data_IF_764840260771
#
_entry.id   IF_764840260771
#
_cell.length_a   1.000
_cell.length_b   1.000
_cell.length_c   1.000
_cell.angle_alpha   90.00
_cell.angle_beta   90.00
_cell.angle_gamma   90.00
#
_symmetry.space_group_name_H-M   'P 1'
#
loop_
_entity.id
_entity.type
_entity.pdbx_description
1 polymer ?
#
# COMPACT_ATOMS: atom_id res chain seq x y z
N UNK A 1 19.47 10.55 2.81
CA UNK A 1 19.39 10.40 4.28
C UNK A 1 20.81 9.53 4.92
N UNK A 2 21.00 8.57 4.22
CA UNK A 2 22.21 7.90 4.26
C UNK A 2 23.64 8.75 4.01
N UNK A 3 23.64 8.78 2.97
CA UNK A 3 25.05 9.63 2.77
C UNK A 3 25.17 11.48 3.91
N UNK A 4 24.22 11.59 3.79
CA UNK A 4 24.27 12.76 5.15
C UNK A 4 24.48 12.48 6.14
N UNK A 5 24.04 11.20 7.01
CA UNK A 5 24.61 10.35 8.20
C UNK A 5 26.10 9.94 8.09
N UNK A 6 26.08 9.54 7.13
CA UNK A 6 27.62 8.59 6.56
C UNK A 6 28.69 9.89 6.45
N UNK A 7 28.61 11.37 5.89
CA UNK A 7 29.53 12.39 6.78
C UNK A 7 29.71 12.77 7.84
N UNK A 8 28.64 12.83 8.79
CA UNK A 8 28.57 12.81 9.96
C UNK A 8 29.02 11.77 10.94
N UNK A 9 29.34 10.96 10.43
CA UNK A 9 30.01 9.91 11.52
C UNK A 9 31.69 9.60 10.98
N UNK A 10 32.19 10.25 10.41
CA UNK A 10 33.30 10.39 9.52
C UNK A 10 34.54 8.57 9.96
N UNK A 11 33.48 7.55 9.40
CA UNK A 11 33.73 6.29 9.54
C UNK A 11 33.04 5.68 8.50
N UNK A 12 33.66 5.00 7.61
CA UNK A 12 33.35 4.43 6.22
C UNK A 12 32.55 2.82 6.75
N UNK A 13 33.21 2.52 7.62
CA UNK A 13 32.63 0.92 8.08
C UNK A 13 31.20 0.94 9.18
N UNK A 14 30.88 1.76 9.38
CA UNK A 14 29.77 1.97 10.10
C UNK A 14 28.61 1.98 9.17
N UNK A 15 28.58 2.85 8.23
CA UNK A 15 27.75 3.27 7.39
C UNK A 15 26.82 1.93 7.17
N UNK A 16 27.45 0.56 6.61
CA UNK A 16 27.26 -0.11 6.13
C UNK A 16 26.47 -1.19 7.12
N UNK A 17 26.30 -0.84 8.88
CA UNK A 17 25.60 -1.54 9.45
C UNK A 17 24.64 -0.29 9.91
N UNK A 18 24.36 0.48 9.79
CA UNK A 18 23.10 1.16 9.98
C UNK A 18 21.99 0.70 8.81
N UNK A 19 20.89 0.15 9.53
CA UNK A 19 19.59 -0.05 8.63
C UNK A 19 19.05 1.14 8.42
N UNK A 20 19.19 1.59 7.04
CA UNK A 20 18.56 2.25 6.83
C UNK A 20 17.57 1.95 5.44
N UNK A 21 16.39 2.55 4.96
CA UNK A 21 15.83 2.24 3.94
C UNK A 21 13.86 2.85 3.89
N UNK A 22 13.48 2.80 2.68
CA UNK A 22 12.01 2.77 3.16
C UNK A 22 11.33 1.27 3.72
N UNK A 23 10.48 1.77 4.50
CA UNK A 23 9.34 0.52 5.33
C UNK A 23 9.84 -0.43 5.02
N UNK A 24 9.23 -0.56 3.28
CA UNK A 24 9.33 -1.95 2.47
C UNK A 24 10.47 -2.66 2.17
N UNK A 25 11.52 -1.74 2.17
CA UNK A 25 13.63 -1.94 1.31
C UNK A 25 13.56 -2.77 3.29
N UNK A 26 13.48 -2.13 4.69
CA UNK A 26 13.94 -2.93 6.13
C UNK A 26 12.96 -4.19 6.13
N UNK A 27 11.76 -4.07 6.16
CA UNK A 27 10.96 -4.97 6.03
C UNK A 27 11.11 -6.49 5.16
N UNK A 28 11.58 -6.17 3.83
CA UNK A 28 11.72 -7.39 3.34
C UNK A 28 13.69 -7.36 3.46
N UNK A 29 14.14 -6.92 4.00
CA UNK A 29 15.41 -7.05 4.59
C UNK A 29 15.29 -8.33 6.28
N UNK A 30 14.50 -8.14 6.71
CA UNK A 30 13.79 -8.83 7.36
C UNK A 30 13.66 -9.83 7.67
N UNK A 31 12.26 -9.91 6.36
CA UNK A 31 11.93 -10.60 6.55
C UNK A 31 12.40 -12.13 5.40
N UNK A 32 13.39 -11.67 4.95
CA UNK A 32 14.49 -12.77 4.06
C UNK A 32 15.28 -13.51 5.23
N UNK A 33 16.12 -12.50 6.22
CA UNK A 33 16.68 -13.08 7.26
C UNK A 33 15.96 -14.13 8.03
N UNK A 34 14.42 -13.95 8.64
CA UNK A 34 13.68 -14.42 9.16
C UNK A 34 12.37 -15.26 8.77
N UNK A 35 12.40 -15.23 7.43
CA UNK A 35 11.40 -16.31 6.88
C UNK A 35 11.21 -17.61 7.19
N UNK A 36 12.11 -18.04 7.58
CA UNK A 36 12.01 -19.74 8.33
C UNK A 36 11.41 -20.13 9.27
N UNK A 37 10.78 -19.05 10.29
CA UNK A 37 10.07 -18.83 11.35
C UNK A 37 8.71 -18.78 11.35
N UNK A 38 8.31 -18.37 10.08
CA UNK A 38 7.28 -18.46 9.10
C UNK A 38 7.00 -19.82 7.91
N UNK A 39 7.87 -20.41 8.36
CA UNK A 39 7.93 -21.49 7.18
C UNK A 39 8.12 -21.37 5.78
N UNK A 40 8.18 -19.70 5.67
CA UNK A 40 8.66 -19.46 4.31
C UNK A 40 10.22 -19.71 3.42
N UNK A 41 10.79 -19.69 2.67
CA UNK A 41 11.88 -20.11 2.07
C UNK A 41 12.37 -18.68 2.31
N UNK A 42 13.90 -18.35 2.18
CA UNK A 42 14.33 -16.74 1.77
C UNK A 42 14.13 -16.33 0.52
N UNK A 43 13.59 -17.06 -0.61
CA UNK A 43 13.74 -16.80 -1.99
C UNK A 43 12.27 -16.24 -2.21
N UNK A 44 12.03 -16.03 -1.09
CA UNK A 44 10.04 -15.47 -1.49
C UNK A 44 10.06 -14.44 -2.93
N UNK A 45 9.15 -14.71 -3.53
CA UNK A 45 8.90 -13.65 -4.35
C UNK A 45 7.67 -12.49 -3.60
N UNK A 46 7.77 -11.22 -3.98
CA UNK A 46 7.10 -9.92 -4.00
C UNK A 46 6.25 -9.94 -4.73
N UNK A 47 4.89 -10.01 -4.79
CA UNK A 47 3.96 -9.82 -5.96
C UNK A 47 3.86 -8.34 -6.23
N UNK A 48 3.98 -7.74 -7.67
CA UNK A 48 3.21 -6.36 -7.81
C UNK A 48 2.08 -6.45 -7.96
N UNK A 49 1.94 -4.73 -8.35
CA UNK A 49 0.20 -4.15 -8.40
C UNK A 49 -0.49 -5.31 -9.50
N UNK A 50 0.01 -5.32 -10.61
CA UNK A 50 -0.20 -6.13 -11.86
C UNK A 50 -0.34 -7.77 -11.36
N UNK A 51 0.29 -8.62 -10.68
CA UNK A 51 0.48 -10.22 -10.07
C UNK A 51 -1.05 -9.83 -9.03
N UNK A 52 -0.71 -9.47 -7.78
CA UNK A 52 -1.62 -9.44 -6.85
C UNK A 52 -3.17 -8.76 -7.44
N UNK A 53 -3.01 -8.27 -8.54
CA UNK A 53 -4.59 -7.73 -9.28
C UNK A 53 -5.23 -9.00 -9.55
N UNK A 54 -4.08 -9.85 -10.41
CA UNK A 54 -4.34 -10.84 -11.70
C UNK A 54 -4.59 -12.69 -10.36
N UNK A 55 -3.79 -12.47 -9.08
CA UNK A 55 -4.45 -13.27 -8.01
C UNK A 55 -5.93 -13.07 -7.58
N UNK A 56 -6.18 -11.86 -7.67
CA UNK A 56 -7.31 -11.38 -7.21
C UNK A 56 -8.88 -12.16 -8.04
N UNK A 57 -8.03 -11.94 -9.39
CA UNK A 57 -8.92 -12.23 -9.98
C UNK A 57 -9.03 -14.19 -10.27
N UNK A 58 -8.12 -14.49 -10.32
CA UNK A 58 -8.13 -16.48 -10.43
C UNK A 58 -8.94 -16.58 -8.96
N UNK A 59 -9.05 -16.76 -7.81
CA UNK A 59 -9.62 -16.14 -6.44
C UNK A 59 -10.78 -16.01 -6.95
N UNK A 60 -11.33 -14.61 -7.41
CA UNK A 60 -12.88 -14.63 -7.54
C UNK A 60 -13.28 -15.96 -8.33
N UNK A 61 -12.91 -16.20 -9.71
CA UNK A 61 -13.29 -17.31 -10.48
C UNK A 61 -13.29 -18.20 -9.77
N UNK A 62 -12.08 -18.93 -9.22
CA UNK A 62 -11.90 -20.27 -8.42
C UNK A 62 -13.49 -20.80 -7.07
N UNK A 63 -13.90 -19.05 -6.17
CA UNK A 63 -14.53 -19.12 -5.15
C UNK A 63 -16.34 -19.28 -5.57
N UNK A 64 -16.35 -18.34 -6.51
CA UNK A 64 -17.77 -17.89 -7.49
C UNK A 64 -18.21 -18.04 -8.97
N UNK A 65 -16.60 -18.10 -9.48
CA UNK A 65 -17.36 -19.22 -11.42
C UNK A 65 -17.16 -17.16 -11.58
N UNK A 66 -18.25 -17.23 -12.33
CA UNK A 66 -18.96 -15.95 -12.71
C UNK A 66 -19.52 -15.10 -11.83
N UNK A 67 -19.13 -14.22 -10.84
CA UNK A 67 -19.83 -13.18 -10.77
C UNK A 67 -20.76 -11.78 -11.37
N UNK A 68 -22.15 -12.15 -10.46
CA UNK A 68 -23.22 -11.34 -11.08
C UNK A 68 -22.37 -9.72 -11.28
N UNK A 69 -23.48 -9.12 -12.10
CA UNK A 69 -22.96 -7.72 -12.80
C UNK A 69 -22.82 -6.95 -12.18
N UNK A 70 -23.29 -6.85 -10.92
CA UNK A 70 -22.62 -5.62 -9.52
C UNK A 70 -21.78 -6.47 -8.85
N UNK A 71 -20.94 -7.28 -9.25
CA UNK A 71 -19.72 -7.33 -8.22
C UNK A 71 -18.20 -6.85 -8.52
N UNK A 72 -17.54 -6.35 -7.79
CA UNK A 72 -16.77 -5.40 -7.26
C UNK A 72 -15.51 -5.83 -8.39
N UNK A 73 -14.57 -4.91 -9.27
CA UNK A 73 -13.65 -5.31 -9.59
C UNK A 73 -13.00 -5.72 -9.42
N UNK A 74 -11.80 -6.62 -9.45
CA UNK A 74 -10.42 -7.01 -8.89
C UNK A 74 -9.59 -5.99 -8.44
N UNK A 75 -9.70 -4.50 -9.09
CA UNK A 75 -9.47 -3.16 -9.06
C UNK A 75 -9.72 -2.73 -7.45
N UNK A 76 -11.20 -2.72 -7.15
CA UNK A 76 -11.67 -2.60 -6.06
C UNK A 76 -11.81 -3.53 -5.06
N UNK A 77 -11.38 -4.73 -5.00
CA UNK A 77 -11.01 -5.68 -4.16
C UNK A 77 -9.68 -4.97 -3.46
N UNK A 78 -8.36 -4.88 -4.61
CA UNK A 78 -7.41 -4.70 -4.55
C UNK A 78 -7.14 -3.73 -3.31
N UNK A 79 -7.71 -2.48 -3.79
CA UNK A 79 -7.80 -1.28 -2.90
C UNK A 79 -8.20 -1.45 -1.90
N UNK A 80 -9.53 -2.25 -1.56
CA UNK A 80 -10.04 -2.28 -0.30
C UNK A 80 -8.86 -3.33 0.42
N UNK A 81 -8.95 -4.39 0.11
CA UNK A 81 -7.84 -5.12 1.25
C UNK A 81 -6.70 -3.85 1.59
N UNK A 82 -5.77 -3.82 0.81
CA UNK A 82 -4.62 -2.85 0.81
C UNK A 82 -5.09 -1.73 2.23
N UNK A 83 -6.34 -1.06 1.95
CA UNK A 83 -6.62 -0.20 2.94
C UNK A 83 -6.90 -0.60 4.03
N UNK A 84 -7.41 -1.88 4.21
CA UNK A 84 -8.28 -2.74 5.30
C UNK A 84 -6.01 -3.07 6.04
N UNK A 85 -5.16 -3.88 5.60
CA UNK A 85 -4.21 -4.29 6.23
C UNK A 85 -3.62 -2.72 6.65
N UNK A 86 -3.57 -1.26 5.64
CA UNK A 86 -2.54 -0.56 6.23
C UNK A 86 -3.50 0.50 7.57
N UNK A 87 -4.54 0.19 7.31
CA UNK A 87 -5.43 0.51 9.38
C UNK A 87 -5.64 -0.56 9.72
N UNK A 88 -5.09 -1.75 10.01
CA UNK A 88 -5.25 -3.06 10.16
C UNK A 88 -6.61 -3.47 10.96
N UNK A 89 -7.34 -2.97 9.34
CA UNK A 89 -9.20 -3.32 9.38
C UNK A 89 -9.20 -4.70 9.80
N UNK A 90 -10.53 -5.32 10.86
CA UNK A 90 -10.78 -6.06 10.79
C UNK A 90 -11.80 -6.35 9.66
N UNK A 91 -12.38 -7.53 9.30
CA UNK A 91 -13.94 -7.64 8.67
C UNK A 91 -14.78 -7.05 8.94
N UNK A 92 -14.85 -7.23 10.15
CA UNK A 92 -16.32 -6.87 10.90
C UNK A 92 -15.99 -4.87 10.84
N UNK A 93 -14.87 -4.50 10.73
CA UNK A 93 -14.58 -3.06 10.11
C UNK A 93 -14.66 -2.47 8.90
N UNK A 94 -14.61 -3.04 8.32
CA UNK A 94 -14.76 -3.42 6.75
C UNK A 94 -16.58 -3.26 6.01
N UNK A 95 -16.90 -4.54 7.02
CA UNK A 95 -18.43 -4.39 6.96
C UNK A 95 -19.62 -3.01 7.39
N UNK A 96 -18.89 -2.32 8.69
CA UNK A 96 -19.42 -1.87 9.29
C UNK A 96 -19.10 -0.16 8.72
N UNK A 97 -18.02 -0.10 8.04
CA UNK A 97 -17.71 1.37 7.17
C UNK A 97 -17.48 0.89 5.99
N UNK A 98 -19.10 0.72 5.47
CA UNK A 98 -19.32 0.51 3.62
C UNK A 98 -17.91 1.58 3.09
N UNK A 99 -17.72 1.51 1.70
CA UNK A 99 -16.77 1.91 0.99
C UNK A 99 -17.61 3.35 0.92
N UNK A 100 -17.28 4.26 1.25
CA UNK A 100 -17.53 5.45 1.36
C UNK A 100 -16.69 6.27 -0.07
N UNK A 101 -17.61 6.58 -1.10
CA UNK A 101 -16.60 7.39 -2.87
C UNK A 101 -16.44 8.42 -1.35
N UNK A 102 -14.62 8.12 -1.59
CA UNK A 102 -13.90 9.38 -0.39
C UNK A 102 -13.95 10.62 -1.58
N UNK A 103 -15.03 11.45 -0.73
CA UNK A 103 -14.78 12.99 -1.24
C UNK A 103 -13.73 13.80 -0.49
N UNK A 104 -12.77 14.03 -0.82
CA UNK A 104 -11.84 14.78 -0.18
C UNK A 104 -11.93 16.37 -0.01
N UNK A 105 -13.13 16.67 -0.93
CA UNK A 105 -13.61 17.80 -0.66
C UNK A 105 -12.38 19.24 -1.35
N UNK A 106 -11.70 18.43 -2.03
CA UNK A 106 -10.12 18.95 -2.33
C UNK A 106 -10.80 20.79 -2.40
N UNK A 107 -11.68 20.75 -3.73
CA UNK A 107 -12.30 22.13 -4.27
C UNK A 107 -12.53 22.66 -3.02
N UNK A 108 -13.08 22.35 -1.27
CA UNK A 108 -13.43 23.32 -0.64
C UNK A 108 -12.38 23.86 0.08
N UNK A 109 -10.65 22.93 0.22
CA UNK A 109 -9.28 23.18 0.61
C UNK A 109 -8.21 23.81 -0.37
N UNK A 110 -8.53 23.59 -1.76
CA UNK A 110 -7.61 24.53 -2.53
C UNK A 110 -7.91 25.31 -2.28
N UNK A 111 -9.60 26.13 -2.17
CA UNK A 111 -10.04 27.33 -2.28
C UNK A 111 -9.93 28.33 -0.92
N UNK A 112 -10.17 27.37 0.50
CA UNK A 112 -9.91 28.11 1.48
C UNK A 112 -8.03 28.87 1.49
N UNK A 113 -6.90 27.88 1.05
CA UNK A 113 -5.46 28.57 1.02
C UNK A 113 -5.47 29.66 -0.32
N UNK A 114 -6.35 29.21 -0.92
CA UNK A 114 -5.70 29.84 -2.60
C UNK A 114 -7.32 30.33 -3.22
N UNK A 115 -7.52 31.61 -2.69
CA UNK A 115 -8.69 31.70 -3.42
C UNK A 115 -8.89 31.85 -4.09
N UNK A 116 -8.02 32.83 -5.55
CA UNK A 116 -7.88 32.90 -6.32
C UNK A 116 -7.68 31.87 -7.76
N UNK A 117 -8.06 30.51 -7.15
CA UNK A 117 -8.37 29.66 -8.23
C UNK A 117 -9.74 29.14 -8.33
N UNK A 118 -10.31 30.18 -7.66
CA UNK A 118 -11.71 29.60 -8.00
C UNK A 118 -12.52 30.01 -9.26
N UNK A 119 -12.05 30.83 -9.79
CA UNK A 119 -12.41 31.56 -11.59
C UNK A 119 -11.72 30.71 -12.43
N UNK A 120 -10.34 29.98 -12.25
CA UNK A 120 -9.79 29.48 -12.82
C UNK A 120 -10.31 27.77 -13.44
N UNK A 121 -10.52 26.76 -12.33
CA UNK A 121 -11.32 25.27 -11.97
C UNK A 121 -12.24 25.99 -12.81
N UNK A 122 -13.49 26.76 -13.10
CA UNK A 122 -14.55 26.71 -13.38
C UNK A 122 -14.97 27.05 -14.80
N UNK A 123 -14.61 25.79 -15.97
CA UNK A 123 -14.40 25.34 -16.87
C UNK A 123 -15.36 24.04 -17.14
#
# INVERSE_FOLDING_TARGET
MTQRVGKAINNSTDQNKILHGTFHSVGNRFLRQHAKLLDYKNNFSILDTSDSKDMIKAAIAETMGKPGKFFPKAAVLQNLFSLAFNRNGTQDMISVLPYHKRNFHLDQLIFSDYPILKNTLKK
#
